data_IF_380180672818
#
_entry.id   IF_380180672818
#
_cell.length_a   1.000
_cell.length_b   1.000
_cell.length_c   1.000
_cell.angle_alpha   90.00
_cell.angle_beta   90.00
_cell.angle_gamma   90.00
#
_symmetry.space_group_name_H-M   'P 1'
#
loop_
_entity.id
_entity.type
_entity.pdbx_description
1 polymer ?
#
# COMPACT_ATOMS: atom_id res chain seq x y z
N UNK A 1 -10.52 7.71 8.65
CA UNK A 1 -10.15 7.14 9.54
C UNK A 1 -9.56 7.43 10.81
N UNK A 2 -9.58 6.97 12.10
CA UNK A 2 -8.83 6.82 12.97
C UNK A 2 -7.69 5.90 12.62
N UNK A 3 -6.74 5.97 12.82
CA UNK A 3 -5.76 5.08 12.59
C UNK A 3 -5.00 5.17 13.79
N UNK A 4 -4.41 4.20 14.29
CA UNK A 4 -3.63 4.62 15.66
C UNK A 4 -2.50 4.63 15.28
N UNK A 5 -1.37 3.93 13.87
CA UNK A 5 -0.74 3.70 13.43
C UNK A 5 -0.32 5.44 12.80
N UNK A 6 1.16 5.20 12.83
CA UNK A 6 1.83 6.65 12.11
C UNK A 6 1.83 6.17 10.30
N UNK A 7 1.83 5.34 9.59
CA UNK A 7 1.39 5.13 8.24
C UNK A 7 0.89 3.56 8.23
N UNK A 8 -0.49 4.06 7.48
CA UNK A 8 -1.78 3.39 7.24
C UNK A 8 -2.59 3.42 5.81
N UNK A 9 -2.81 2.35 5.34
CA UNK A 9 -3.19 2.24 3.99
C UNK A 9 -4.09 1.70 4.32
N UNK A 10 -5.31 2.07 2.96
CA UNK A 10 -6.27 1.07 2.69
C UNK A 10 -5.86 0.03 0.84
N UNK A 11 -6.22 -1.26 1.03
CA UNK A 11 -5.47 -1.80 -0.13
C UNK A 11 -6.70 -1.75 -1.55
N UNK A 12 -6.25 -2.30 -2.12
CA UNK A 12 -7.43 -1.82 -3.51
C UNK A 12 -7.11 -2.70 -4.54
N UNK A 13 -8.31 -3.24 -5.38
CA UNK A 13 -8.27 -4.51 -6.19
C UNK A 13 -6.84 -3.97 -7.59
N UNK A 14 -6.63 -5.02 -7.96
CA UNK A 14 -5.56 -4.29 -9.59
C UNK A 14 -6.75 -4.49 -10.19
N UNK A 15 -6.46 -3.94 -11.34
CA UNK A 15 -7.17 -3.69 -12.49
C UNK A 15 -7.14 -5.19 -13.45
N UNK A 16 -7.03 -6.18 -13.06
CA UNK A 16 -7.13 -7.44 -13.43
C UNK A 16 -7.78 -8.44 -13.36
N UNK A 17 -7.83 -9.33 -13.92
CA UNK A 17 -9.58 -10.30 -13.61
C UNK A 17 -8.88 -11.47 -13.76
N UNK A 18 -8.58 -12.18 -12.79
CA UNK A 18 -8.02 -13.29 -12.56
C UNK A 18 -8.41 -14.83 -13.17
N UNK A 19 -8.76 -14.89 -14.25
CA UNK A 19 -9.97 -16.06 -14.60
C UNK A 19 -9.66 -17.24 -14.28
N UNK A 20 -8.20 -17.69 -13.76
CA UNK A 20 -8.07 -19.32 -13.44
C UNK A 20 -9.07 -19.36 -11.67
N UNK A 21 -8.40 -18.13 -11.11
CA UNK A 21 -9.36 -18.16 -9.90
C UNK A 21 -11.06 -18.22 -10.11
N UNK A 22 -11.09 -17.64 -10.71
CA UNK A 22 -12.87 -17.87 -10.89
C UNK A 22 -13.25 -19.24 -11.74
N UNK A 23 -12.21 -19.54 -12.57
CA UNK A 23 -13.02 -21.25 -13.09
C UNK A 23 -12.89 -21.89 -11.50
N UNK A 24 -11.83 -22.14 -10.55
CA UNK A 24 -11.59 -22.88 -9.65
C UNK A 24 -12.72 -22.55 -8.63
N UNK A 25 -13.01 -21.16 -8.55
CA UNK A 25 -14.03 -20.83 -7.41
C UNK A 25 -15.58 -21.27 -8.08
N UNK A 26 -16.27 -21.44 -9.27
CA UNK A 26 -16.86 -22.01 -10.52
C UNK A 26 -17.09 -23.49 -9.83
N UNK A 27 -15.94 -24.40 -10.36
CA UNK A 27 -15.88 -25.78 -10.35
C UNK A 27 -16.07 -26.03 -8.64
N UNK A 28 -15.69 -25.64 -7.33
CA UNK A 28 -15.73 -25.88 -5.83
C UNK A 28 -17.24 -25.73 -5.52
N UNK A 29 -17.80 -25.25 -6.13
CA UNK A 29 -19.07 -24.18 -6.17
C UNK A 29 -19.00 -23.37 -4.82
N UNK A 30 -18.05 -22.34 -4.90
CA UNK A 30 -17.71 -21.63 -4.00
C UNK A 30 -18.49 -19.69 -4.58
N UNK A 31 -20.03 -19.80 -3.64
CA UNK A 31 -20.49 -18.56 -3.52
C UNK A 31 -20.30 -17.02 -3.05
N UNK A 32 -18.81 -17.03 -2.67
CA UNK A 32 -18.58 -15.97 -2.31
C UNK A 32 -18.93 -14.81 -3.53
N UNK A 33 -18.40 -13.76 -3.51
CA UNK A 33 -18.45 -12.84 -4.65
C UNK A 33 -17.71 -12.70 -5.33
N UNK A 34 -17.76 -13.00 -6.52
CA UNK A 34 -16.94 -13.45 -7.81
C UNK A 34 -16.26 -12.22 -8.38
N UNK A 35 -16.83 -11.12 -8.12
CA UNK A 35 -15.53 -10.11 -8.24
C UNK A 35 -14.54 -9.69 -7.49
N UNK A 36 -15.07 -10.19 -5.97
CA UNK A 36 -14.00 -10.03 -4.90
C UNK A 36 -12.99 -11.02 -5.58
N UNK A 37 -13.04 -12.40 -5.64
CA UNK A 37 -12.10 -13.77 -6.59
C UNK A 37 -11.54 -13.69 -7.43
N UNK A 38 -12.16 -13.01 -8.38
CA UNK A 38 -11.26 -12.75 -9.67
C UNK A 38 -10.32 -11.20 -9.33
N UNK A 39 -10.57 -11.05 -8.03
CA UNK A 39 -9.47 -9.53 -8.13
C UNK A 39 -7.98 -9.93 -7.30
N UNK A 40 -6.98 -9.56 -7.36
CA UNK A 40 -5.58 -9.21 -7.07
C UNK A 40 -5.55 -8.09 -6.12
N UNK A 41 -5.50 -7.56 -4.81
CA UNK A 41 -5.36 -6.78 -3.94
C UNK A 41 -3.91 -6.01 -4.31
N UNK A 42 -3.25 -4.92 -4.30
CA UNK A 42 -2.50 -4.17 -4.16
C UNK A 42 -2.05 -4.12 -2.84
N UNK A 43 -1.09 -5.37 -2.10
CA UNK A 43 -0.56 -5.64 -1.26
C UNK A 43 0.24 -6.73 -0.95
N UNK A 44 1.84 -5.49 -0.78
CA UNK A 44 2.82 -6.81 -0.38
C UNK A 44 2.88 -7.39 1.43
N UNK A 45 2.94 -9.01 1.56
CA UNK A 45 2.50 -8.78 2.81
C UNK A 45 3.87 -9.07 3.96
N UNK A 46 4.68 -9.56 2.89
CA UNK A 46 5.75 -10.51 3.05
C UNK A 46 5.77 -11.96 3.66
N UNK A 47 6.87 -12.34 4.17
CA UNK A 47 6.51 -13.68 4.79
C UNK A 47 6.46 -14.06 5.80
N UNK A 48 6.06 -12.93 7.08
CA UNK A 48 6.10 -13.23 8.27
C UNK A 48 4.66 -13.37 8.49
N UNK A 49 4.64 -14.14 9.77
CA UNK A 49 2.69 -14.61 10.25
C UNK A 49 1.92 -13.27 10.59
N UNK A 50 0.72 -13.22 9.65
CA UNK A 50 -0.30 -12.35 9.59
C UNK A 50 -0.57 -12.19 11.06
N UNK A 51 -1.27 -11.44 12.12
CA UNK A 51 -1.16 -11.18 13.23
C UNK A 51 -2.04 -9.75 12.66
N UNK A 52 -4.01 -10.22 13.02
CA UNK A 52 -4.87 -9.39 12.43
C UNK A 52 -4.97 -8.68 14.33
N UNK A 53 -4.52 -7.50 14.23
CA UNK A 53 -4.79 -6.37 15.91
C UNK A 53 -5.33 -5.36 15.61
N UNK A 54 -6.82 -5.43 15.87
CA UNK A 54 -7.84 -3.92 16.27
C UNK A 54 -8.09 -3.38 14.67
N UNK A 55 -8.65 -4.60 13.67
CA UNK A 55 -8.57 -4.17 12.08
C UNK A 55 -7.87 -3.93 11.61
N UNK A 56 -6.51 -3.39 11.73
CA UNK A 56 -5.25 -3.53 11.06
C UNK A 56 -4.43 -5.09 10.84
N UNK A 57 -3.46 -5.03 9.61
CA UNK A 57 -2.24 -6.36 9.49
C UNK A 57 -1.05 -5.25 9.17
N UNK A 58 -0.20 -5.74 9.59
CA UNK A 58 1.40 -5.43 8.46
C UNK A 58 1.61 -5.65 8.16
N UNK A 59 2.16 -4.45 6.61
CA UNK A 59 2.22 -5.12 5.54
C UNK A 59 3.66 -4.85 5.55
N UNK A 60 4.51 -5.38 4.36
CA UNK A 60 5.73 -4.97 4.02
C UNK A 60 5.91 -3.89 3.13
N UNK A 61 4.70 -4.05 2.18
CA UNK A 61 4.84 -2.60 1.16
C UNK A 61 3.28 -2.26 1.16
N UNK A 62 2.79 -1.43 1.23
CA UNK A 62 1.41 -0.20 0.92
C UNK A 62 1.35 0.03 -0.10
N UNK A 63 -0.05 0.28 -0.90
CA UNK A 63 -0.06 1.16 -1.94
C UNK A 63 -0.54 2.69 -1.68
N UNK A 64 0.14 3.56 -2.53
CA UNK A 64 -0.04 5.02 -1.88
C UNK A 64 -1.36 5.63 -2.32
N UNK A 65 -2.22 4.77 -3.03
CA UNK A 65 -3.54 4.98 -3.62
C UNK A 65 -4.62 5.74 -2.66
N UNK A 66 -4.27 5.22 -1.61
CA UNK A 66 -5.23 5.39 -0.30
C UNK A 66 -4.09 5.19 1.19
N UNK A 67 -3.34 6.10 1.22
CA UNK A 67 -2.49 6.05 2.13
C UNK A 67 -2.16 7.10 3.47
N UNK A 68 -2.76 6.83 5.00
CA UNK A 68 -2.73 7.74 5.85
C UNK A 68 -1.08 8.05 6.26
N UNK A 69 -0.81 9.44 6.61
CA UNK A 69 0.38 9.47 6.84
C UNK A 69 0.87 10.45 8.07
N UNK A 70 1.43 10.29 9.09
CA UNK A 70 0.88 11.35 9.96
C UNK A 70 2.60 12.36 10.37
N UNK A 71 2.17 13.14 9.85
CA UNK A 71 3.43 14.58 10.12
C UNK A 71 4.97 14.33 10.90
N UNK A 72 4.28 13.41 11.60
CA UNK A 72 5.41 12.93 12.36
C UNK A 72 6.55 11.54 11.61
N UNK A 73 5.79 11.29 11.09
CA UNK A 73 6.81 10.30 9.95
C UNK A 73 7.58 11.07 8.77
N UNK A 74 6.85 12.16 8.71
CA UNK A 74 7.70 12.78 7.32
C UNK A 74 8.64 13.60 7.96
N UNK A 75 8.50 13.91 9.25
CA UNK A 75 9.70 14.59 9.91
C UNK A 75 10.82 13.80 9.83
N UNK A 76 10.26 12.66 11.05
CA UNK A 76 11.17 11.64 11.09
C UNK A 76 12.20 11.30 9.13
N UNK A 77 11.43 11.29 7.87
CA UNK A 77 12.07 10.75 7.15
C UNK A 77 13.04 11.79 6.38
N UNK A 78 12.96 13.49 6.84
CA UNK A 78 13.78 14.20 6.46
C UNK A 78 14.99 14.43 7.09
N UNK A 79 14.49 13.96 8.50
CA UNK A 79 15.82 14.17 9.44
C UNK A 79 16.73 12.75 8.67
N UNK A 80 16.57 11.71 8.45
CA UNK A 80 17.03 11.10 8.43
C UNK A 80 17.75 10.52 6.45
N UNK A 81 16.69 11.11 5.82
CA UNK A 81 17.03 11.60 4.32
C UNK A 81 17.61 12.58 3.71
N UNK A 82 18.54 13.52 4.52
CA UNK A 82 18.75 14.78 4.30
C UNK A 82 19.16 15.16 2.18
N UNK A 83 19.69 13.73 1.78
CA UNK A 83 20.13 13.99 0.69
C UNK A 83 18.83 13.71 -0.31
N UNK A 84 17.66 13.55 0.00
CA UNK A 84 16.26 13.62 -0.57
C UNK A 84 15.92 15.23 -0.81
N UNK A 85 16.22 16.12 0.19
CA UNK A 85 16.07 17.82 0.16
C UNK A 85 16.05 18.14 -0.99
N UNK A 86 15.60 18.85 -2.19
CA UNK A 86 15.69 19.10 -3.68
C UNK A 86 14.59 20.41 -3.52
N UNK A 87 15.11 20.96 -4.65
CA UNK A 87 14.92 22.26 -4.80
C UNK A 87 13.13 22.00 -5.62
N UNK A 88 12.58 23.14 -5.33
CA UNK A 88 10.99 22.61 -6.21
C UNK A 88 10.89 23.45 -7.30
N UNK A 89 10.60 23.15 -8.41
CA UNK A 89 10.80 23.80 -9.84
C UNK A 89 9.74 24.02 -10.47
N UNK A 90 8.25 23.56 -9.53
CA UNK A 90 7.08 23.96 -10.12
C UNK A 90 6.81 25.24 -9.98
N UNK A 91 6.26 26.01 -10.82
CA UNK A 91 5.26 27.83 -10.66
C UNK A 91 4.23 27.67 -9.74
N UNK A 92 4.48 28.95 -9.29
CA UNK A 92 3.14 29.00 -8.42
C UNK A 92 3.06 28.32 -6.89
N UNK A 93 4.49 27.77 -6.35
CA UNK A 93 4.94 27.42 -5.23
C UNK A 93 4.65 28.08 -3.81
N UNK A 94 4.60 27.19 -2.85
CA UNK A 94 4.25 27.99 -1.90
C UNK A 94 5.36 27.80 -0.78
N UNK A 95 6.56 26.94 -0.99
CA UNK A 95 7.74 26.96 -0.76
C UNK A 95 8.84 26.21 -1.95
N UNK A 96 10.04 26.94 -1.39
CA UNK A 96 10.99 26.75 -2.56
C UNK A 96 11.86 25.29 -2.09
N UNK A 97 11.88 24.50 -1.52
CA UNK A 97 12.46 23.27 -1.42
C UNK A 97 11.20 22.47 -0.71
N UNK A 98 11.48 21.02 -0.97
CA UNK A 98 10.98 19.93 -0.46
C UNK A 98 11.55 18.51 -0.10
N UNK A 99 11.42 17.71 0.69
CA UNK A 99 12.05 16.30 0.61
C UNK A 99 11.00 15.63 -0.26
N UNK A 100 11.60 14.90 -0.93
CA UNK A 100 11.54 13.78 -1.86
C UNK A 100 11.12 11.90 -1.79
N UNK A 101 10.40 11.81 -0.21
CA UNK A 101 10.76 10.42 0.12
C UNK A 101 9.78 9.85 -0.78
N UNK A 102 8.99 9.98 -1.86
CA UNK A 102 8.36 9.03 -2.48
C UNK A 102 9.41 9.23 -3.87
N UNK A 103 10.82 9.43 -4.23
CA UNK A 103 11.36 8.78 -5.33
C UNK A 103 11.60 7.93 -5.20
N UNK A 104 11.33 7.27 -6.74
CA UNK A 104 11.90 5.89 -7.30
C UNK A 104 13.18 5.38 -6.45
N UNK A 105 13.50 4.43 -6.77
CA UNK A 105 14.53 3.85 -5.47
C UNK A 105 14.75 2.53 -6.30
N UNK A 106 16.66 2.23 -6.55
CA UNK A 106 16.94 0.61 -6.66
C UNK A 106 17.38 0.32 -4.86
N UNK A 107 16.42 -0.39 -4.99
CA UNK A 107 16.69 -1.35 -3.58
C UNK A 107 18.19 -1.75 -3.79
N UNK A 108 19.31 -0.92 -2.32
CA UNK A 108 20.65 -1.61 -2.58
C UNK A 108 20.92 -3.23 -2.03
N UNK A 109 19.78 -3.93 -1.08
CA UNK A 109 19.83 -4.82 -0.37
C UNK A 109 18.93 -5.72 -1.59
N UNK A 110 18.26 -5.77 -2.17
CA UNK A 110 17.40 -7.16 -3.32
C UNK A 110 17.74 -6.33 -4.68
N UNK A 111 18.26 -5.20 -4.86
CA UNK A 111 18.40 -5.12 -6.10
C UNK A 111 17.04 -4.86 -7.13
N UNK A 112 16.32 -4.48 -6.54
CA UNK A 112 14.51 -4.39 -7.25
C UNK A 112 14.33 -2.66 -7.13
N UNK A 113 14.29 -2.64 -8.52
CA UNK A 113 13.50 -1.59 -8.78
C UNK A 113 12.17 -1.28 -7.54
N UNK A 114 12.25 -0.10 -7.04
CA UNK A 114 11.10 0.29 -5.97
C UNK A 114 10.23 1.40 -6.49
N UNK A 115 9.06 1.27 -7.08
CA UNK A 115 8.14 2.41 -7.31
C UNK A 115 7.73 3.20 -6.03
N UNK A 116 7.27 4.60 -6.02
CA UNK A 116 7.64 5.87 -4.97
C UNK A 116 6.85 5.24 -3.74
N UNK A 117 5.47 4.35 -4.08
CA UNK A 117 4.96 4.06 -2.47
C UNK A 117 5.52 2.51 -1.86
N UNK A 118 6.31 1.98 -2.97
CA UNK A 118 7.63 0.98 -1.88
C UNK A 118 8.70 1.35 -1.99
N UNK A 119 9.59 2.55 -2.48
CA UNK A 119 10.33 3.25 -2.10
C UNK A 119 10.21 4.20 -0.96
N UNK A 120 8.92 4.51 -0.84
CA UNK A 120 8.29 5.28 0.86
C UNK A 120 8.65 4.06 1.72
N UNK A 121 7.84 3.15 1.74
CA UNK A 121 7.82 1.80 2.72
C UNK A 121 8.91 1.44 3.04
N UNK A 122 9.85 1.59 2.03
CA UNK A 122 11.47 1.32 2.55
C UNK A 122 12.14 1.96 3.04
N UNK A 123 12.09 3.48 2.88
CA UNK A 123 12.74 4.37 3.76
C UNK A 123 12.16 4.52 5.06
N UNK A 124 10.75 4.34 5.12
CA UNK A 124 9.88 4.25 6.64
C UNK A 124 10.25 3.33 7.60
N UNK A 125 10.18 2.28 7.31
CA UNK A 125 11.19 1.07 7.73
C UNK A 125 12.65 1.26 8.32
N UNK A 126 14.07 1.57 7.23
CA UNK A 126 15.04 2.53 7.50
C UNK A 126 15.23 3.25 8.98
N UNK A 127 13.59 4.13 9.60
CA UNK A 127 13.64 5.03 10.17
C UNK A 127 13.13 4.11 11.55
N UNK A 128 12.71 3.11 11.31
CA UNK A 128 12.12 2.12 12.57
C UNK A 128 10.57 2.21 12.41
N UNK A 129 10.11 2.49 11.36
CA UNK A 129 8.51 2.74 11.45
C UNK A 129 7.91 1.34 10.67
N UNK A 130 6.86 0.75 10.67
CA UNK A 130 6.18 -0.07 10.02
C UNK A 130 4.66 0.61 9.23
N UNK A 131 4.44 -0.16 8.64
CA UNK A 131 3.03 -0.04 7.42
C UNK A 131 1.77 -1.28 7.93
N UNK A 132 1.02 -0.18 7.83
CA UNK A 132 -0.30 -1.12 8.75
C UNK A 132 -2.06 -0.89 7.60
N UNK A 133 -2.14 -2.30 7.40
CA UNK A 133 -3.34 -2.19 6.39
C UNK A 133 -4.47 -2.08 7.52
N UNK A 134 -5.79 -1.18 6.97
CA UNK A 134 -7.19 -1.26 7.35
C UNK A 134 -7.77 -2.48 6.85
N UNK A 135 -8.09 -3.32 7.52
CA UNK A 135 -8.34 -4.76 6.66
C UNK A 135 -10.28 -4.38 6.45
N UNK A 136 -10.79 -3.87 6.75
CA UNK A 136 -12.52 -3.31 6.91
C UNK A 136 -12.49 -2.39 5.48
N UNK A 137 -11.97 -1.22 5.27
CA UNK A 137 -12.17 -0.41 4.32
C UNK A 137 -12.16 -0.80 3.01
N UNK A 138 -13.21 -1.07 2.42
CA UNK A 138 -13.55 -1.17 1.20
C UNK A 138 -12.89 -0.09 -0.05
N UNK A 139 -12.05 -0.41 -1.11
CA UNK A 139 -12.27 0.75 -2.02
C UNK A 139 -12.77 -0.23 -3.50
N UNK A 140 -12.99 0.79 -4.15
CA UNK A 140 -13.20 0.63 -5.80
C UNK A 140 -12.02 1.11 -7.02
N UNK A 141 -11.60 0.19 -7.64
CA UNK A 141 -10.55 0.19 -8.53
C UNK A 141 -11.37 0.85 -10.05
N UNK A 142 -12.06 1.95 -10.41
CA UNK A 142 -12.77 2.11 -11.68
C UNK A 142 -11.91 1.67 -12.95
N UNK A 143 -11.91 1.24 -13.98
CA UNK A 143 -10.88 0.89 -15.44
C UNK A 143 -12.47 1.04 -16.43
N UNK A 144 -12.20 0.27 -17.29
CA UNK A 144 -12.98 -0.64 -18.20
C UNK A 144 -14.55 -1.29 -16.90
N UNK A 145 -14.11 -1.92 -16.23
CA UNK A 145 -14.38 -2.70 -15.20
C UNK A 145 -14.57 -2.11 -13.54
N UNK A 146 -15.65 -2.12 -12.82
CA UNK A 146 -15.38 -1.67 -11.61
C UNK A 146 -14.61 -2.94 -11.38
N UNK A 147 -14.16 -2.28 -10.29
CA UNK A 147 -13.20 -3.78 -9.76
C UNK A 147 -13.40 -2.80 -7.53
N UNK A 148 -13.69 -3.81 -6.84
CA UNK A 148 -14.19 -3.49 -5.16
C UNK A 148 -13.90 -4.68 -4.77
N UNK A 149 -13.05 -4.00 -3.45
CA UNK A 149 -12.87 -5.37 -2.66
C UNK A 149 -12.05 -4.90 -0.92
N UNK A 150 -11.62 -5.59 -0.25
CA UNK A 150 -10.94 -5.37 1.30
C UNK A 150 -9.89 -6.39 1.69
N UNK A 151 -9.30 -6.01 2.33
CA UNK A 151 -8.25 -6.85 2.46
C UNK A 151 -9.07 -7.86 3.54
N UNK A 152 -10.14 -7.84 4.83
CA UNK A 152 -10.57 -8.61 4.94
C UNK A 152 -11.29 -9.81 4.21
N UNK A 153 -11.86 -9.49 3.04
CA UNK A 153 -12.36 -10.53 2.67
C UNK A 153 -11.43 -11.97 2.35
N UNK A 154 -10.04 -11.25 1.76
CA UNK A 154 -9.29 -12.24 1.32
C UNK A 154 -8.75 -12.92 2.77
N UNK A 155 -8.89 -12.07 3.78
CA UNK A 155 -7.54 -13.05 4.94
C UNK A 155 -8.96 -14.32 5.33
N UNK A 156 -10.38 -14.35 4.85
CA UNK A 156 -11.49 -15.36 5.27
C UNK A 156 -11.07 -16.25 4.32
N UNK A 157 -10.68 -16.09 3.54
CA UNK A 157 -10.26 -17.29 2.61
C UNK A 157 -8.91 -18.35 2.60
#
# INVERSE_FOLDING_TARGET
VKSPHDVSVAVYPKKVVMWDQVKKAVAEGDERNMAMLSSSLVANIGAHKRTVENGFVELLDGPTGFMAIKRGAFEKLEEKFPELNCKNDHQNRDFDEYCAVFDCMIDPESRRYLSEDYAFCRRWQQCGGRIFADINTTLGHVGNLPFSGCLNDRLKA
#
